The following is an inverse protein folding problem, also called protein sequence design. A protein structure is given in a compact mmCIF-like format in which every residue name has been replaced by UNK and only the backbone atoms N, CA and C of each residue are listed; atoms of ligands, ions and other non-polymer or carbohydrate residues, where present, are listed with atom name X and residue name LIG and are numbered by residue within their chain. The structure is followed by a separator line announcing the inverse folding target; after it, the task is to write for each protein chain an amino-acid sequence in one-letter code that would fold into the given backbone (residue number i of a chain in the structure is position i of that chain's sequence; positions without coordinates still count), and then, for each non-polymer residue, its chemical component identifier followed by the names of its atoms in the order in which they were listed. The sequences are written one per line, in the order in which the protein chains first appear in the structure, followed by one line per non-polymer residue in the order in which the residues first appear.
data_IF_022351725876
#
_entry.id   IF_022351725876
#
_cell.length_a   1.000
_cell.length_b   1.000
_cell.length_c   1.000
_cell.angle_alpha   90.00
_cell.angle_beta   90.00
_cell.angle_gamma   90.00
#
_symmetry.space_group_name_H-M   'P 1'
#
loop_
_entity.id
_entity.type
_entity.pdbx_description
1 polymer ?
#
# COMPACT_ATOMS: atom_id res chain seq x y z
N UNK A 1 27.30 -44.97 37.12
CA UNK A 1 28.92 -44.57 36.61
C UNK A 1 28.57 -43.87 35.23
N UNK A 2 28.24 -42.70 34.41
CA UNK A 2 28.31 -42.36 33.13
C UNK A 2 29.19 -41.03 33.52
N UNK A 3 30.07 -40.84 33.27
CA UNK A 3 30.87 -39.63 32.86
C UNK A 3 30.49 -38.48 32.13
N UNK A 4 29.95 -37.63 31.75
CA UNK A 4 29.81 -36.59 30.54
C UNK A 4 30.37 -35.40 30.98
N UNK A 5 31.55 -35.02 30.33
CA UNK A 5 32.61 -33.87 30.62
C UNK A 5 31.97 -33.09 28.79
N UNK A 6 31.68 -32.14 28.96
CA UNK A 6 31.49 -31.36 27.50
C UNK A 6 30.78 -29.96 28.10
N UNK A 7 31.97 -29.23 28.18
CA UNK A 7 31.70 -27.69 28.24
C UNK A 7 31.37 -27.33 26.48
N UNK A 8 30.04 -26.73 25.79
CA UNK A 8 30.18 -25.74 24.89
C UNK A 8 29.78 -25.07 24.49
N UNK A 9 30.58 -23.85 24.64
CA UNK A 9 30.42 -22.63 24.95
C UNK A 9 29.38 -22.26 23.67
N UNK A 10 28.19 -21.69 23.90
CA UNK A 10 27.20 -21.45 22.57
C UNK A 10 27.58 -20.06 22.61
N UNK A 11 28.33 -20.06 21.71
CA UNK A 11 28.46 -18.24 21.42
C UNK A 11 27.85 -18.02 19.90
N UNK A 12 27.18 -16.60 20.96
CA UNK A 12 25.71 -16.09 20.44
C UNK A 12 26.49 -15.62 19.05
N UNK A 13 26.19 -16.15 18.01
CA UNK A 13 26.13 -15.69 16.59
C UNK A 13 25.27 -14.52 16.67
N UNK A 14 25.32 -13.63 16.39
CA UNK A 14 24.61 -12.36 16.00
C UNK A 14 24.79 -12.62 14.29
N UNK A 15 23.92 -12.87 13.64
CA UNK A 15 23.09 -12.68 12.67
C UNK A 15 23.45 -11.41 11.49
N UNK A 16 24.31 -11.11 11.47
CA UNK A 16 24.40 -9.52 10.72
C UNK A 16 24.56 -10.46 9.43
N UNK A 17 23.06 -9.90 8.79
CA UNK A 17 23.31 -10.87 7.11
C UNK A 17 24.10 -9.91 6.47
N UNK A 18 25.68 -11.08 6.01
CA UNK A 18 26.83 -10.97 5.29
C UNK A 18 25.97 -11.07 3.97
N UNK A 19 26.04 -9.36 3.35
CA UNK A 19 25.63 -9.48 2.11
C UNK A 19 26.92 -9.68 1.61
N UNK A 20 26.65 -10.91 0.41
CA UNK A 20 28.41 -11.41 -0.11
C UNK A 20 28.59 -9.61 -0.71
N UNK A 21 30.51 -9.96 -1.06
CA UNK A 21 31.00 -8.65 -1.80
C UNK A 21 30.46 -8.60 -3.24
N UNK A 22 30.19 -9.79 -3.70
CA UNK A 22 29.18 -10.19 -5.01
C UNK A 22 28.15 -8.99 -5.43
N UNK A 23 27.14 -9.13 -3.95
CA UNK A 23 26.05 -8.37 -3.85
C UNK A 23 25.58 -6.67 -4.01
N UNK A 24 26.91 -6.67 -3.22
CA UNK A 24 27.21 -5.02 -3.02
C UNK A 24 27.75 -4.42 -4.49
N UNK A 25 28.33 -5.35 -5.61
CA UNK A 25 28.62 -4.10 -6.57
C UNK A 25 27.59 -4.79 -7.61
N UNK A 26 26.58 -5.44 -7.38
CA UNK A 26 25.36 -5.55 -8.44
C UNK A 26 24.12 -4.86 -7.85
N UNK A 27 23.79 -4.53 -6.73
CA UNK A 27 23.39 -3.60 -6.24
C UNK A 27 23.45 -2.18 -6.23
N UNK A 28 24.82 -1.91 -6.66
CA UNK A 28 25.59 -0.77 -6.50
C UNK A 28 25.21 -0.41 -7.96
N UNK A 29 25.38 -1.16 -9.30
CA UNK A 29 25.19 -1.06 -10.61
C UNK A 29 23.86 -0.35 -10.83
N UNK A 30 22.82 -1.68 -9.97
CA UNK A 30 21.43 -1.57 -10.25
C UNK A 30 21.11 -0.17 -9.64
N UNK A 31 22.07 1.00 -8.65
CA UNK A 31 21.03 2.18 -7.95
C UNK A 31 21.92 2.94 -9.73
N UNK A 32 22.63 3.02 -9.97
CA UNK A 32 23.42 3.95 -10.51
C UNK A 32 22.48 3.74 -11.90
N UNK A 33 22.08 2.98 -12.79
CA UNK A 33 21.19 2.64 -13.75
C UNK A 33 20.08 3.48 -13.62
N UNK A 34 19.41 3.07 -12.17
CA UNK A 34 18.04 3.47 -11.69
C UNK A 34 18.47 5.34 -12.15
N UNK A 35 19.50 5.78 -11.50
CA UNK A 35 19.69 6.91 -11.03
C UNK A 35 20.03 7.45 -12.83
N UNK A 36 20.59 6.61 -13.89
CA UNK A 36 20.43 7.12 -15.18
C UNK A 36 19.52 7.44 -16.04
N UNK A 37 18.60 5.86 -15.59
CA UNK A 37 17.10 6.24 -16.12
C UNK A 37 16.57 7.38 -15.83
N UNK A 38 16.41 7.55 -14.17
CA UNK A 38 15.55 9.03 -14.16
C UNK A 38 15.93 10.30 -14.11
N UNK A 39 17.65 10.29 -14.88
CA UNK A 39 17.82 12.05 -15.31
C UNK A 39 17.99 12.18 -16.87
N UNK A 40 17.24 10.89 -17.35
CA UNK A 40 16.73 11.07 -19.17
C UNK A 40 15.70 12.14 -18.87
N UNK A 41 15.49 12.88 -20.36
CA UNK A 41 14.17 13.48 -20.37
C UNK A 41 13.16 12.47 -20.53
N UNK A 42 11.44 12.64 -20.96
CA UNK A 42 10.41 12.09 -21.03
C UNK A 42 10.83 11.34 -22.02
N UNK A 43 11.19 12.24 -23.38
CA UNK A 43 11.31 11.26 -24.40
C UNK A 43 12.65 10.68 -24.60
N UNK A 44 13.36 10.55 -23.75
CA UNK A 44 14.36 9.51 -23.93
C UNK A 44 14.10 8.45 -22.59
N UNK A 45 13.22 8.52 -22.41
CA UNK A 45 12.73 7.63 -20.54
C UNK A 45 12.83 5.89 -20.95
N UNK A 46 13.14 5.34 -20.25
CA UNK A 46 13.33 3.93 -20.34
C UNK A 46 13.10 3.32 -19.11
N UNK A 47 12.14 1.77 -19.22
CA UNK A 47 12.49 0.88 -18.07
C UNK A 47 13.57 0.97 -17.81
N UNK A 48 12.88 0.61 -15.72
CA UNK A 48 14.01 0.13 -15.18
C UNK A 48 15.11 -0.83 -15.42
N UNK A 49 16.28 -1.37 -15.25
CA UNK A 49 16.82 -2.17 -15.41
C UNK A 49 16.14 -3.68 -15.04
N UNK A 50 15.83 -4.62 -15.08
CA UNK A 50 15.41 -5.72 -14.93
C UNK A 50 15.60 -6.24 -13.54
N UNK A 51 16.99 -6.13 -13.38
CA UNK A 51 17.49 -6.75 -12.10
C UNK A 51 17.14 -5.74 -10.96
N UNK A 52 16.67 -4.47 -11.10
CA UNK A 52 15.65 -4.20 -9.63
C UNK A 52 14.40 -4.69 -9.62
N UNK A 53 13.79 -5.65 -10.41
CA UNK A 53 12.49 -6.41 -9.88
C UNK A 53 13.08 -7.82 -10.01
N UNK A 54 14.04 -8.73 -10.02
CA UNK A 54 14.71 -9.88 -9.18
C UNK A 54 15.62 -9.93 -8.49
N UNK A 55 16.44 -8.77 -8.47
CA UNK A 55 17.43 -8.93 -7.29
C UNK A 55 16.28 -8.76 -5.62
N UNK A 56 17.44 -10.15 -5.06
CA UNK A 56 16.53 -9.93 -3.69
C UNK A 56 17.19 -8.84 -2.96
N UNK A 57 18.38 -8.81 -2.90
CA UNK A 57 19.29 -7.82 -2.06
C UNK A 57 18.48 -6.02 -2.20
N UNK A 58 18.74 -6.19 -3.62
CA UNK A 58 18.50 -4.62 -3.91
C UNK A 58 16.65 -4.39 -3.42
N UNK A 59 15.58 -6.01 -3.50
CA UNK A 59 14.49 -5.64 -2.74
C UNK A 59 14.30 -5.89 -1.36
N UNK A 60 15.47 -6.13 -0.41
CA UNK A 60 15.64 -5.49 0.80
C UNK A 60 16.17 -3.82 0.77
N UNK A 61 17.22 -3.73 0.32
CA UNK A 61 17.39 -2.30 0.21
C UNK A 61 16.11 -1.28 0.14
N UNK A 62 15.36 -1.90 -0.88
CA UNK A 62 13.98 -0.73 -1.03
C UNK A 62 13.42 -1.03 0.13
N UNK A 63 13.04 -2.40 0.79
CA UNK A 63 12.54 -2.62 1.67
C UNK A 63 12.90 -1.38 3.17
N UNK A 64 13.98 -1.13 3.35
CA UNK A 64 14.69 -0.11 4.03
C UNK A 64 14.78 1.14 4.07
N UNK A 65 14.67 1.21 2.48
CA UNK A 65 14.82 2.71 2.16
C UNK A 65 13.84 3.39 1.44
N UNK A 66 12.63 2.57 0.80
CA UNK A 66 11.74 3.09 0.18
C UNK A 66 10.27 3.13 0.89
N UNK A 67 10.15 1.68 1.09
CA UNK A 67 8.90 1.51 1.75
C UNK A 67 8.81 1.80 3.21
N UNK A 68 9.62 0.93 3.95
CA UNK A 68 9.60 1.54 5.27
C UNK A 68 10.06 3.35 5.57
N UNK A 69 11.16 3.50 4.74
CA UNK A 69 10.83 5.40 4.89
C UNK A 69 9.51 5.96 4.73
N UNK A 70 8.84 5.60 4.00
CA UNK A 70 7.61 6.61 3.34
C UNK A 70 6.88 6.17 3.96
N UNK A 71 5.58 6.79 3.46
CA UNK A 71 4.26 6.72 4.50
C UNK A 71 3.14 5.20 3.87
N UNK A 72 2.90 4.52 4.19
CA UNK A 72 2.39 3.10 3.54
C UNK A 72 1.07 3.07 4.28
N UNK A 73 -0.15 2.86 3.54
CA UNK A 73 -1.41 2.92 4.33
C UNK A 73 -1.68 1.63 4.52
N UNK A 74 -2.61 1.68 5.76
CA UNK A 74 -3.02 0.22 6.28
C UNK A 74 -4.26 -0.12 6.14
N UNK A 75 -5.48 1.13 6.27
CA UNK A 75 -6.61 0.21 6.70
C UNK A 75 -7.19 1.94 6.40
N UNK A 76 -8.61 1.96 6.19
CA UNK A 76 -9.42 3.30 6.44
C UNK A 76 -10.61 3.61 7.99
N UNK A 77 -10.33 4.84 8.36
CA UNK A 77 -11.19 4.92 9.63
C UNK A 77 -12.81 4.16 9.69
N UNK A 78 -13.25 4.12 8.71
CA UNK A 78 -14.57 3.46 8.64
C UNK A 78 -14.47 1.72 9.09
N UNK A 79 -13.52 1.42 9.10
CA UNK A 79 -13.36 -0.32 9.96
C UNK A 79 -13.00 -0.27 10.87
N UNK A 80 -12.65 0.91 11.73
CA UNK A 80 -12.14 1.33 13.28
C UNK A 80 -13.43 1.89 13.45
N UNK A 81 -14.95 1.64 13.58
CA UNK A 81 -16.09 2.90 13.86
C UNK A 81 -16.31 3.16 15.66
N UNK A 82 -15.40 2.18 16.56
CA UNK A 82 -15.90 2.24 17.78
C UNK A 82 -14.59 1.67 18.42
N UNK A 83 -14.37 2.27 20.11
CA UNK A 83 -13.39 2.34 20.70
C UNK A 83 -12.81 0.74 20.63
N UNK A 84 -12.09 0.04 20.93
CA UNK A 84 -11.54 -0.95 20.85
C UNK A 84 -11.63 -1.79 19.68
N UNK A 85 -12.32 -1.31 18.29
CA UNK A 85 -12.04 -1.62 16.70
C UNK A 85 -10.55 -1.90 16.61
N UNK A 86 -10.19 -2.69 15.74
CA UNK A 86 -8.60 -3.58 15.69
C UNK A 86 -8.55 -3.82 13.88
N UNK A 87 -7.62 -4.09 13.33
CA UNK A 87 -6.89 -4.45 12.63
C UNK A 87 -5.78 -4.86 12.94
N UNK A 88 -5.43 -5.97 12.53
CA UNK A 88 -4.13 -6.88 12.49
C UNK A 88 -3.38 -7.31 11.75
N UNK A 89 -2.42 -6.32 10.99
CA UNK A 89 -1.66 -6.39 9.83
C UNK A 89 -0.34 -6.70 10.01
N UNK A 90 -0.16 -7.55 8.86
CA UNK A 90 1.35 -7.65 8.86
C UNK A 90 1.75 -6.88 7.42
N UNK A 91 3.18 -6.18 7.66
CA UNK A 91 3.83 -5.54 6.55
C UNK A 91 4.79 -5.25 6.63
N UNK A 92 5.68 -5.41 5.99
CA UNK A 92 6.92 -6.22 5.77
C UNK A 92 7.86 -6.66 6.78
N UNK A 93 7.44 -7.79 6.88
CA UNK A 93 7.72 -8.19 8.22
C UNK A 93 7.40 -7.78 10.15
N UNK A 94 6.54 -6.86 9.91
CA UNK A 94 6.57 -6.16 10.91
C UNK A 94 5.01 -6.76 11.78
N UNK A 95 4.70 -6.96 12.78
CA UNK A 95 3.20 -7.17 12.67
C UNK A 95 2.96 -6.20 13.52
N UNK A 96 1.62 -5.89 12.83
CA UNK A 96 1.16 -4.49 13.19
C UNK A 96 -0.31 -4.65 13.89
N UNK A 97 -0.70 -4.11 14.61
CA UNK A 97 -2.27 -3.64 15.30
C UNK A 97 -2.77 -2.13 15.01
N UNK A 98 -3.69 -1.82 13.86
CA UNK A 98 -4.44 -0.51 13.76
C UNK A 98 -5.14 -0.89 14.84
N UNK A 99 -5.58 0.38 16.22
CA UNK A 99 -6.67 0.20 16.89
C UNK A 99 -6.92 1.57 17.11
N UNK A 100 -8.40 1.71 17.56
CA UNK A 100 -9.10 2.93 18.27
C UNK A 100 -9.00 2.50 19.99
N UNK A 101 -8.36 3.73 20.31
CA UNK A 101 -8.54 3.68 22.12
C UNK A 101 -9.65 4.12 22.52
N UNK A 102 -9.83 3.64 23.72
CA UNK A 102 -10.82 4.65 25.07
C UNK A 102 -10.56 6.33 24.69
N UNK A 103 -9.81 6.93 24.11
CA UNK A 103 -9.77 7.96 24.20
C UNK A 103 -10.21 8.44 22.45
N UNK A 104 -10.14 7.57 21.60
CA UNK A 104 -10.78 8.08 20.62
C UNK A 104 -9.95 8.15 18.85
N UNK A 105 -8.71 8.33 19.50
CA UNK A 105 -7.60 8.20 18.98
C UNK A 105 -7.28 6.70 18.22
N UNK A 106 -6.79 6.98 16.49
CA UNK A 106 -6.21 5.53 16.19
C UNK A 106 -4.63 5.64 16.37
N UNK A 107 -4.72 4.10 16.48
CA UNK A 107 -2.81 3.98 17.00
C UNK A 107 -2.35 2.99 16.12
N UNK A 108 -0.93 2.74 15.67
CA UNK A 108 -0.23 1.51 15.48
C UNK A 108 0.52 0.64 16.44
N UNK A 109 0.36 -0.09 17.06
CA UNK A 109 1.17 -0.67 17.52
C UNK A 109 1.67 -1.95 17.13
N UNK A 110 2.93 -2.13 17.68
CA UNK A 110 3.24 -3.92 17.67
C UNK A 110 2.74 -4.93 18.27
N UNK A 111 2.33 -5.70 17.85
CA UNK A 111 2.01 -7.46 17.85
C UNK A 111 2.56 -7.87 19.16
N UNK A 112 3.82 -7.43 18.86
CA UNK A 112 5.44 -8.47 19.74
C UNK A 112 5.27 -7.72 20.65
N UNK A 113 4.46 -8.64 22.04
CA UNK A 113 4.34 -8.78 23.58
C UNK A 113 5.96 -8.63 23.80
N UNK A 114 6.14 -7.44 24.73
CA UNK A 114 7.64 -7.06 25.02
C UNK A 114 8.45 -7.88 26.10
N UNK A 115 7.44 -8.84 26.76
CA UNK A 115 7.90 -10.02 27.56
C UNK A 115 9.19 -10.83 26.83
N UNK A 116 8.47 -11.23 25.92
CA UNK A 116 9.33 -12.25 24.99
C UNK A 116 8.86 -12.59 23.62
N UNK A 117 8.60 -11.58 23.19
CA UNK A 117 7.99 -11.55 21.68
C UNK A 117 6.77 -12.23 21.11
N UNK A 118 6.34 -12.52 21.52
CA UNK A 118 4.84 -13.86 21.25
C UNK A 118 4.07 -12.27 20.43
N UNK A 119 3.51 -12.76 19.30
CA UNK A 119 2.46 -12.20 18.79
C UNK A 119 1.10 -12.26 19.31
N UNK A 120 0.97 -11.20 20.07
CA UNK A 120 -0.63 -11.30 20.89
C UNK A 120 -1.16 -11.53 19.64
N UNK A 121 -1.87 -11.78 18.28
CA UNK A 121 -3.10 -11.89 17.68
C UNK A 121 -2.21 -12.96 16.55
N UNK A 122 -1.34 -13.42 16.24
CA UNK A 122 -0.90 -15.04 15.48
C UNK A 122 -1.91 -15.38 14.97
N UNK A 123 -2.45 -15.53 13.46
CA UNK A 123 -3.19 -16.25 13.28
C UNK A 123 -3.25 -17.70 13.71
N UNK A 124 -2.64 -18.41 14.49
CA UNK A 124 -2.46 -19.72 15.01
C UNK A 124 -3.23 -19.85 15.90
N UNK A 125 -3.45 -18.46 16.62
CA UNK A 125 -4.29 -18.75 17.63
C UNK A 125 -5.89 -18.38 17.72
N UNK A 126 -6.12 -18.34 16.41
CA UNK A 126 -7.48 -18.74 16.17
C UNK A 126 -8.19 -17.43 16.20
N UNK A 127 -7.52 -16.23 16.60
CA UNK A 127 -8.21 -14.84 17.01
C UNK A 127 -8.50 -14.12 15.48
N UNK A 128 -9.72 -13.69 15.11
CA UNK A 128 -9.95 -12.77 14.17
C UNK A 128 -8.76 -11.55 13.62
N UNK A 129 -8.80 -11.37 12.30
CA UNK A 129 -7.79 -10.36 11.77
C UNK A 129 -8.45 -9.07 12.06
N UNK A 130 -9.37 -8.64 12.23
CA UNK A 130 -10.28 -7.50 12.59
C UNK A 130 -11.44 -7.73 13.80
N UNK A 131 -11.89 -7.10 14.57
CA UNK A 131 -12.57 -7.12 15.21
C UNK A 131 -12.67 -5.64 16.56
N UNK A 132 -13.59 -6.03 17.29
CA UNK A 132 -13.40 -5.48 18.71
C UNK A 132 -12.87 -6.09 20.47
N UNK A 133 -12.20 -5.60 20.94
CA UNK A 133 -11.51 -5.60 21.92
C UNK A 133 -11.49 -4.65 23.08
N UNK A 134 -11.46 -5.48 24.78
CA UNK A 134 -11.93 -4.56 25.59
C UNK A 134 -9.93 -4.17 26.11
N UNK A 135 -9.52 -4.86 26.19
CA UNK A 135 -8.18 -5.38 26.27
C UNK A 135 -6.88 -6.09 25.38
N UNK A 136 -5.60 -5.95 25.47
CA UNK A 136 -4.99 -6.54 24.44
C UNK A 136 -4.30 -7.96 25.89
N UNK A 137 -4.27 -9.01 25.16
CA UNK A 137 -3.93 -10.23 26.33
C UNK A 137 -2.64 -10.87 25.57
N UNK A 138 -1.60 -11.05 25.89
CA UNK A 138 -0.74 -11.68 25.99
C UNK A 138 -0.53 -13.04 26.54
N UNK A 139 -1.12 -14.07 25.44
CA UNK A 139 -1.81 -15.86 25.69
C UNK A 139 -0.30 -16.33 26.27
N UNK A 140 0.95 -16.08 26.27
CA UNK A 140 1.68 -17.05 26.85
C UNK A 140 1.71 -16.80 28.30
N UNK A 141 1.96 -15.76 28.74
CA UNK A 141 2.09 -15.27 30.14
C UNK A 141 0.99 -14.16 30.99
N UNK A 142 -0.06 -14.27 30.14
CA UNK A 142 -1.30 -13.39 30.42
C UNK A 142 -0.93 -12.16 30.79
N UNK A 143 0.51 -11.81 30.25
CA UNK A 143 0.42 -9.71 29.86
C UNK A 143 -0.58 -9.30 29.32
N UNK A 144 -1.13 -8.30 30.22
CA UNK A 144 -2.16 -7.74 29.94
C UNK A 144 -2.06 -6.26 29.39
N UNK A 145 -2.83 -5.94 28.50
CA UNK A 145 -2.27 -4.39 28.12
C UNK A 145 -3.73 -3.29 27.17
N UNK A 146 -3.56 -2.29 27.87
CA UNK A 146 -4.67 -1.47 27.68
C UNK A 146 -4.46 -1.08 26.18
N UNK A 147 -5.99 -0.36 25.46
CA UNK A 147 -6.40 -0.10 24.51
C UNK A 147 -5.12 0.77 23.71
N UNK A 148 -4.22 1.30 24.44
CA UNK A 148 -3.02 2.33 23.96
C UNK A 148 -1.80 1.43 23.85
N UNK A 149 -1.67 0.26 24.16
CA UNK A 149 -0.79 -0.19 24.68
C UNK A 149 0.15 -0.40 25.56
N UNK A 150 -0.43 0.18 26.81
CA UNK A 150 0.62 0.36 28.32
C UNK A 150 -0.27 -1.01 28.92
N UNK A 151 0.92 -1.26 29.36
CA UNK A 151 0.98 -3.09 30.45
C UNK A 151 0.26 -2.54 31.59
N UNK A 152 -0.63 -3.32 31.81
CA UNK A 152 -1.81 -3.04 33.04
C UNK A 152 -1.23 -3.87 33.85
N UNK A 153 -1.39 -5.50 33.85
CA UNK A 153 -0.97 -6.73 34.23
C UNK A 153 0.14 -7.60 34.05
N UNK A 154 0.98 -7.76 34.44
CA UNK A 154 1.96 -8.76 34.46
C UNK A 154 2.33 -9.59 35.65
N UNK A 155 1.29 -10.43 35.52
CA UNK A 155 1.61 -11.84 36.98
C UNK A 155 2.68 -12.25 37.18
N UNK A 156 3.24 -12.46 38.65
CA UNK A 156 4.30 -13.04 38.92
C UNK A 156 5.70 -12.10 38.65
N UNK A 157 5.12 -10.35 38.66
CA UNK A 157 6.79 -10.09 38.38
C UNK A 157 7.06 -9.30 39.77
N UNK A 158 6.15 -9.86 40.20
CA UNK A 158 6.92 -9.08 41.77
C UNK A 158 8.13 -8.70 42.22
N UNK A 159 8.66 -9.91 42.06
CA UNK A 159 10.07 -9.92 42.65
C UNK A 159 11.16 -9.76 41.24
N UNK A 160 10.53 -9.36 40.40
CA UNK A 160 11.71 -8.98 39.40
C UNK A 160 12.05 -7.74 39.81
N UNK A 161 13.32 -7.68 39.96
CA UNK A 161 14.20 -5.75 40.58
C UNK A 161 14.00 -4.99 39.57
N UNK A 162 13.57 -4.22 39.96
CA UNK A 162 14.03 -2.89 39.17
C UNK A 162 12.62 -2.89 37.19
N UNK A 163 12.07 -4.00 37.89
CA UNK A 163 10.50 -3.86 37.04
C UNK A 163 9.37 -3.10 37.60
N UNK A 164 9.48 -1.63 36.31
CA UNK A 164 8.44 -1.04 36.64
C UNK A 164 7.27 -1.18 34.92
N UNK A 165 5.78 -1.33 35.56
CA UNK A 165 4.82 -1.52 34.44
C UNK A 165 5.00 -0.76 33.22
N UNK A 166 5.72 0.50 33.64
CA UNK A 166 5.39 1.97 32.75
C UNK A 166 7.00 1.61 31.13
N UNK A 167 7.45 0.82 31.96
CA UNK A 167 8.42 0.58 30.84
C UNK A 167 8.71 -0.36 29.37
N UNK A 168 7.39 -1.18 29.99
CA UNK A 168 6.96 -2.62 29.07
C UNK A 168 5.62 -1.76 28.46
N UNK A 169 5.56 -1.12 27.80
CA UNK A 169 4.30 -0.90 26.38
C UNK A 169 4.55 -2.00 25.43
N UNK A 170 3.49 -2.17 24.87
CA UNK A 170 3.56 -2.35 23.76
C UNK A 170 4.09 -1.13 22.43
N UNK A 171 5.42 -1.66 21.97
CA UNK A 171 5.41 -0.40 21.33
C UNK A 171 5.03 0.03 19.96
N UNK A 172 5.08 1.53 19.45
CA UNK A 172 4.05 2.31 18.85
C UNK A 172 5.23 2.64 17.48
N UNK A 173 4.18 2.56 16.22
CA UNK A 173 4.95 3.16 14.99
C UNK A 173 3.94 4.16 14.85
N UNK A 174 5.26 5.13 14.74
CA UNK A 174 4.43 6.98 13.91
C UNK A 174 3.54 6.23 13.03
N UNK A 175 2.34 7.15 13.14
CA UNK A 175 1.32 7.02 12.22
C UNK A 175 0.75 8.15 12.36
N UNK A 176 -0.40 8.02 11.50
CA UNK A 176 -1.48 9.44 10.74
C UNK A 176 -2.67 8.89 10.07
N UNK A 177 -3.52 9.83 10.45
CA UNK A 177 -4.82 9.80 9.64
C UNK A 177 -4.92 10.65 8.71
N UNK A 178 -5.10 10.66 7.66
CA UNK A 178 -4.72 11.41 6.61
C UNK A 178 -6.30 11.72 5.24
N UNK A 179 -7.01 12.16 5.39
CA UNK A 179 -8.07 11.84 4.27
C UNK A 179 -9.39 10.80 5.11
N UNK A 180 -9.23 10.23 6.17
CA UNK A 180 -9.62 9.07 6.61
C UNK A 180 -8.94 7.77 6.19
N UNK A 181 -7.79 7.46 5.67
CA UNK A 181 -6.78 6.64 5.18
C UNK A 181 -5.66 6.57 6.75
N UNK A 182 -5.64 5.58 7.19
CA UNK A 182 -5.03 5.07 8.33
C UNK A 182 -3.04 4.82 7.95
N UNK A 183 -2.07 5.62 7.60
CA UNK A 183 -0.58 5.46 7.28
C UNK A 183 -0.24 5.25 8.87
N UNK A 184 0.93 4.09 8.06
CA UNK A 184 2.06 4.28 9.06
C UNK A 184 3.43 4.28 8.72
N UNK A 185 4.65 4.85 8.92
CA UNK A 185 6.27 5.33 8.67
C UNK A 185 6.51 3.99 9.79
N UNK A 186 7.16 2.80 9.15
CA UNK A 186 7.98 2.25 9.81
C UNK A 186 9.45 2.69 10.07
N UNK A 187 9.90 3.38 9.37
CA UNK A 187 11.00 4.23 9.59
C UNK A 187 11.31 5.19 10.90
N UNK A 188 10.16 5.59 11.16
CA UNK A 188 9.82 6.79 11.97
C UNK A 188 10.13 8.32 11.66
N UNK A 189 10.91 8.51 10.74
CA UNK A 189 11.20 10.14 10.22
C UNK A 189 10.50 10.47 9.20
N UNK A 190 9.55 9.78 8.51
CA UNK A 190 8.86 10.61 7.47
C UNK A 190 8.57 12.45 7.72
N UNK A 191 8.22 12.83 6.71
CA UNK A 191 7.66 14.32 7.19
C UNK A 191 6.28 13.98 7.01
N UNK A 192 5.62 14.54 8.23
CA UNK A 192 3.87 14.88 8.37
C UNK A 192 3.50 15.13 7.10
N UNK A 193 2.09 14.15 6.61
CA UNK A 193 1.54 13.89 5.91
C UNK A 193 0.48 15.37 5.21
N UNK A 194 0.47 15.29 6.53
CA UNK A 194 -0.48 17.00 5.89
C UNK A 194 0.53 18.16 5.04
N UNK A 195 1.96 17.79 5.44
CA UNK A 195 3.12 18.89 4.87
C UNK A 195 3.25 18.14 3.33
N UNK A 196 3.27 16.95 3.17
CA UNK A 196 3.75 16.17 2.27
C UNK A 196 2.63 15.91 1.18
N UNK A 197 1.30 15.74 1.75
CA UNK A 197 -0.07 15.50 0.65
C UNK A 197 -0.47 16.69 0.64
N UNK A 198 0.11 17.93 0.85
CA UNK A 198 -1.09 19.50 1.19
C UNK A 198 -1.81 19.64 -0.37
N UNK A 199 -1.50 18.96 -1.11
CA UNK A 199 -1.68 19.84 -2.99
C UNK A 199 -2.36 18.23 -3.22
N UNK A 200 -2.21 16.93 -2.53
CA UNK A 200 -2.76 16.27 -2.81
C UNK A 200 -4.03 16.12 -2.27
N UNK A 201 -4.28 16.36 -1.01
CA UNK A 201 -5.36 16.95 -0.31
C UNK A 201 -6.68 17.79 -0.97
N UNK A 202 -5.85 19.00 -1.50
CA UNK A 202 -6.59 20.07 -2.25
C UNK A 202 -7.42 19.41 -3.44
N UNK A 203 -6.70 18.76 -4.17
CA UNK A 203 -6.92 18.02 -4.91
C UNK A 203 -8.28 17.01 -4.91
N UNK A 204 -8.53 16.16 -3.42
CA UNK A 204 -9.54 15.13 -3.43
C UNK A 204 -10.45 15.57 -2.42
N UNK A 205 -10.31 16.88 -2.09
CA UNK A 205 -10.75 17.09 -1.00
C UNK A 205 -12.93 17.18 -0.81
N UNK A 206 -13.20 17.74 -2.53
CA UNK A 206 -14.36 17.44 -2.45
C UNK A 206 -15.29 16.00 -2.49
N UNK A 207 -14.16 15.00 -2.62
CA UNK A 207 -14.77 13.58 -2.26
C UNK A 207 -15.34 13.19 -1.00
N UNK A 208 -14.40 14.20 -0.31
CA UNK A 208 -14.80 13.90 1.91
C UNK A 208 -14.29 12.40 1.93
N UNK A 209 -13.22 11.91 1.87
CA UNK A 209 -12.91 10.63 2.06
C UNK A 209 -12.83 10.20 3.32
N UNK A 210 -12.32 11.05 4.48
CA UNK A 210 -13.03 10.73 5.57
C UNK A 210 -14.01 10.26 6.34
N UNK A 211 -15.45 10.65 5.35
CA UNK A 211 -16.78 10.43 5.97
C UNK A 211 -16.83 9.19 5.01
N UNK A 212 -16.46 8.91 3.96
CA UNK A 212 -16.99 7.71 3.07
C UNK A 212 -16.91 5.96 4.34
N UNK A 213 -18.26 5.28 3.33
CA UNK A 213 -17.67 3.72 4.30
C UNK A 213 -17.29 2.69 3.15
N UNK A 214 -16.08 2.13 3.72
CA UNK A 214 -15.72 1.12 3.04
C UNK A 214 -16.70 -0.15 2.62
N UNK A 215 -16.87 -0.21 1.49
CA UNK A 215 -18.03 -1.27 1.42
C UNK A 215 -17.72 -2.66 0.23
N UNK A 216 -16.70 -2.69 -0.18
CA UNK A 216 -15.73 -3.86 -0.26
C UNK A 216 -14.51 -3.83 -0.12
N UNK A 217 -14.04 -5.19 0.00
CA UNK A 217 -12.28 -5.73 -0.10
C UNK A 217 -12.39 -7.03 -0.23
N UNK A 218 -11.11 -7.04 -1.25
CA UNK A 218 -10.92 -8.47 -2.02
C UNK A 218 -9.74 -8.32 -2.15
N UNK A 219 -8.88 -9.56 -1.92
CA UNK A 219 -7.22 -9.57 -1.09
C UNK A 219 -6.91 -10.76 -2.60
N UNK A 220 -5.78 -10.23 -3.20
CA UNK A 220 -5.48 -10.96 -4.56
C UNK A 220 -4.07 -11.04 -4.19
N UNK A 221 -3.54 -12.59 -4.48
CA UNK A 221 -1.71 -12.72 -4.55
C UNK A 221 -1.85 -12.29 -5.82
N UNK A 222 -0.59 -11.10 -5.91
CA UNK A 222 0.49 -11.06 -6.85
C UNK A 222 1.66 -11.78 -7.05
N UNK A 223 1.83 -12.75 -7.93
CA UNK A 223 3.20 -13.72 -8.52
C UNK A 223 4.31 -12.67 -9.22
N UNK A 224 4.28 -11.39 -8.48
CA UNK A 224 5.12 -10.30 -9.18
C UNK A 224 5.67 -8.95 -8.32
N UNK A 225 6.67 -8.60 -8.07
CA UNK A 225 7.59 -7.30 -7.47
C UNK A 225 6.28 -6.14 -7.61
N UNK A 226 6.15 -5.72 -6.30
CA UNK A 226 5.36 -4.71 -6.20
C UNK A 226 5.31 -3.50 -7.01
N UNK A 227 6.49 -3.23 -7.72
CA UNK A 227 6.73 -2.18 -8.71
C UNK A 227 5.72 -2.20 -9.99
N UNK A 228 5.98 -3.61 -10.45
CA UNK A 228 5.23 -3.83 -11.52
C UNK A 228 3.34 -3.72 -11.62
N UNK A 229 2.91 -3.80 -10.00
CA UNK A 229 1.82 -3.13 -10.02
C UNK A 229 1.27 -1.73 -9.79
N UNK A 230 2.56 -1.19 -9.27
CA UNK A 230 2.74 0.73 -9.08
C UNK A 230 3.07 0.85 -10.31
N UNK A 231 3.24 0.66 -11.29
CA UNK A 231 3.91 1.22 -12.88
C UNK A 231 2.50 0.39 -13.29
N UNK A 232 1.86 -0.45 -13.35
CA UNK A 232 0.65 -0.68 -14.22
C UNK A 232 -0.25 0.41 -13.67
N UNK A 233 -0.54 0.74 -12.55
CA UNK A 233 -1.48 1.40 -11.94
C UNK A 233 -1.23 3.06 -12.49
N UNK A 234 -0.02 3.35 -12.82
CA UNK A 234 0.43 5.02 -12.82
C UNK A 234 -0.44 5.36 -14.00
N UNK A 235 -0.17 4.37 -15.48
CA UNK A 235 -0.25 4.48 -16.72
C UNK A 235 -1.49 3.92 -17.20
N UNK A 236 -1.63 4.83 -18.80
CA UNK A 236 -2.79 4.06 -19.51
C UNK A 236 -2.66 4.02 -20.37
N UNK A 237 -1.17 3.93 -20.61
CA UNK A 237 -0.77 2.75 -22.40
C UNK A 237 -1.27 1.60 -22.16
N UNK A 238 -0.88 0.54 -21.26
CA UNK A 238 -1.80 -0.54 -21.03
C UNK A 238 -2.88 -0.44 -22.05
N UNK A 239 -3.82 0.18 -21.61
CA UNK A 239 -5.75 -0.16 -22.20
C UNK A 239 -5.80 -0.55 -23.35
N UNK A 240 -4.80 0.00 -24.23
CA UNK A 240 -4.83 -0.35 -25.45
C UNK A 240 -4.54 -2.18 -26.34
N UNK A 241 -3.84 -2.77 -25.29
CA UNK A 241 -3.42 -4.17 -25.30
C UNK A 241 -4.33 -4.78 -23.94
N UNK A 242 -4.50 -4.59 -22.64
CA UNK A 242 -4.91 -5.08 -21.81
C UNK A 242 -6.14 -5.41 -21.56
N UNK A 243 -6.59 -3.99 -21.94
CA UNK A 243 -8.44 -3.06 -21.39
C UNK A 243 -8.26 -2.75 -22.76
N UNK A 244 -8.26 -3.85 -23.90
CA UNK A 244 -8.80 -3.36 -25.14
C UNK A 244 -10.04 -3.44 -25.22
N UNK A 245 -11.00 -4.43 -24.68
CA UNK A 245 -12.30 -4.73 -24.71
C UNK A 245 -12.97 -3.86 -23.80
N UNK A 246 -12.26 -3.89 -22.35
CA UNK A 246 -12.52 -2.80 -20.60
C UNK A 246 -12.89 -1.71 -21.00
N UNK A 247 -11.60 -0.82 -20.87
CA UNK A 247 -11.07 0.50 -20.51
C UNK A 247 -11.40 1.11 -21.56
N UNK A 248 -10.48 0.67 -22.97
CA UNK A 248 -9.88 1.65 -24.03
C UNK A 248 -10.78 2.01 -24.38
N UNK A 249 -12.49 1.53 -24.56
CA UNK A 249 -13.49 1.98 -25.66
C UNK A 249 -13.81 3.32 -24.91
N UNK A 250 -13.99 3.02 -23.67
CA UNK A 250 -14.41 4.32 -22.73
C UNK A 250 -13.57 5.29 -22.37
N UNK A 251 -12.49 4.78 -21.78
CA UNK A 251 -11.10 5.84 -21.63
C UNK A 251 -9.95 5.35 -22.24
N UNK A 252 -9.65 6.01 -23.95
CA UNK A 252 -8.86 5.68 -24.04
C UNK A 252 -7.89 6.45 -23.84
N UNK A 253 -6.32 5.56 -23.74
CA UNK A 253 -5.08 6.03 -23.30
C UNK A 253 -4.65 7.13 -23.66
N UNK A 254 -4.84 7.54 -25.24
CA UNK A 254 -4.21 8.84 -25.64
C UNK A 254 -5.22 10.02 -25.80
N UNK A 255 -5.72 9.87 -24.67
CA UNK A 255 -6.98 10.72 -24.17
C UNK A 255 -6.66 11.25 -22.98
N UNK A 256 -5.71 10.78 -21.93
CA UNK A 256 -5.33 10.96 -20.79
C UNK A 256 -4.22 12.33 -20.58
N UNK A 257 -4.98 12.99 -19.43
CA UNK A 257 -4.31 14.04 -19.36
C UNK A 257 -3.25 13.74 -17.80
N UNK A 258 -1.98 13.88 -17.87
CA UNK A 258 -1.09 13.89 -17.10
C UNK A 258 -1.14 15.15 -16.38
N UNK A 259 -1.04 15.39 -14.85
CA UNK A 259 -0.61 16.80 -14.27
C UNK A 259 0.86 16.11 -14.03
N UNK A 260 1.88 17.76 -13.76
CA UNK A 260 3.02 17.85 -13.98
C UNK A 260 3.45 17.15 -12.55
N UNK A 261 4.55 16.91 -12.87
CA UNK A 261 5.39 16.18 -11.95
C UNK A 261 5.23 16.75 -10.27
N UNK A 262 4.80 15.87 -9.47
CA UNK A 262 5.61 16.30 -8.03
C UNK A 262 6.00 15.56 -7.16
N UNK A 263 7.07 15.68 -6.22
CA UNK A 263 7.68 14.66 -5.81
C UNK A 263 7.38 13.72 -4.58
N UNK A 264 5.91 13.97 -3.85
CA UNK A 264 5.29 13.10 -3.42
C UNK A 264 4.47 12.44 -3.99
N UNK A 265 3.49 13.02 -5.06
CA UNK A 265 2.54 12.31 -5.51
C UNK A 265 2.32 12.68 -6.87
N UNK A 266 1.69 11.47 -8.20
CA UNK A 266 1.63 11.57 -9.27
C UNK A 266 -0.10 11.69 -9.33
N UNK A 267 -0.81 12.75 -10.37
CA UNK A 267 -2.21 12.44 -10.77
C UNK A 267 -2.35 12.59 -12.20
N UNK A 268 -3.27 11.83 -12.70
CA UNK A 268 -3.89 11.32 -14.05
C UNK A 268 -5.38 11.57 -14.17
N UNK A 269 -5.73 12.14 -15.19
CA UNK A 269 -7.14 12.18 -15.45
C UNK A 269 -7.23 11.98 -16.61
N UNK A 270 -8.68 10.49 -16.31
CA UNK A 270 -9.09 9.98 -17.51
C UNK A 270 -10.28 10.85 -17.98
N UNK A 271 -9.76 10.57 -19.27
CA UNK A 271 -11.05 11.33 -20.55
C UNK A 271 -11.50 10.50 -21.40
N UNK A 272 -13.31 10.56 -21.02
CA UNK A 272 -14.12 9.92 -21.92
C UNK A 272 -13.57 9.99 -23.47
N UNK A 273 -14.13 9.23 -24.37
CA UNK A 273 -14.06 8.90 -25.85
C UNK A 273 -15.01 9.60 -26.45
N UNK A 274 -15.07 9.96 -27.59
CA UNK A 274 -16.55 10.77 -28.48
C UNK A 274 -17.61 9.72 -28.50
N UNK A 275 -17.43 7.97 -28.39
CA UNK A 275 -18.05 6.83 -28.28
C UNK A 275 -19.18 7.16 -27.00
N UNK A 276 -18.10 7.14 -25.58
CA UNK A 276 -18.51 7.42 -24.65
C UNK A 276 -19.87 8.69 -24.36
N UNK A 277 -18.92 9.89 -25.00
CA UNK A 277 -19.56 10.79 -25.04
C UNK A 277 -21.17 10.93 -25.65
N UNK A 278 -21.38 10.19 -26.83
CA UNK A 278 -22.50 10.23 -27.26
C UNK A 278 -23.11 9.41 -26.36
N UNK A 279 -22.85 7.90 -25.51
CA UNK A 279 -23.67 7.51 -25.18
C UNK A 279 -24.27 7.84 -23.86
N UNK A 280 -23.58 9.02 -23.07
CA UNK A 280 -23.80 10.05 -22.04
C UNK A 280 -25.06 10.92 -22.38
N UNK A 281 -24.76 11.35 -23.45
CA UNK A 281 -25.82 12.54 -24.34
C UNK A 281 -27.24 11.62 -24.54
N UNK A 282 -26.89 10.30 -24.89
CA UNK A 282 -28.39 9.54 -24.97
C UNK A 282 -28.82 8.70 -24.18
N UNK A 283 -28.42 9.28 -22.79
CA UNK A 283 -28.62 8.44 -21.34
C UNK A 283 -27.91 7.78 -20.35
N UNK A 284 -27.38 6.64 -21.64
CA UNK A 284 -25.85 5.85 -20.31
C UNK A 284 -25.89 6.80 -19.80
N UNK A 285 -24.86 5.78 -18.97
CA UNK A 285 -24.38 5.92 -17.74
C UNK A 285 -23.07 4.85 -17.18
N UNK A 286 -21.88 5.46 -16.71
CA UNK A 286 -20.56 4.84 -16.97
C UNK A 286 -20.26 5.18 -15.27
N UNK A 287 -21.09 5.15 -14.30
CA UNK A 287 -20.93 4.85 -12.48
C UNK A 287 -22.04 3.85 -12.20
N UNK A 288 -22.41 3.34 -11.18
CA UNK A 288 -22.47 2.16 -10.50
C UNK A 288 -23.68 2.61 -9.40
N UNK A 289 -23.52 3.24 -8.49
CA UNK A 289 -23.72 3.92 -7.17
C UNK A 289 -24.53 5.89 -7.53
N UNK A 290 -25.03 6.64 -6.40
CA UNK A 290 -25.33 7.98 -7.12
C UNK A 290 -24.29 8.54 -7.05
N UNK A 291 -24.23 9.51 -7.93
CA UNK A 291 -23.13 10.30 -7.96
C UNK A 291 -22.50 11.09 -6.99
N UNK A 292 -21.65 11.65 -6.25
CA UNK A 292 -21.14 11.89 -5.29
C UNK A 292 -21.43 13.93 -5.78
N UNK A 293 -22.29 14.53 -4.96
CA UNK A 293 -22.37 15.93 -5.37
C UNK A 293 -21.20 16.59 -5.16
N UNK A 294 -21.33 17.69 -6.21
CA UNK A 294 -20.21 19.15 -6.17
C UNK A 294 -18.98 18.20 -6.44
N UNK A 295 -18.48 17.40 -7.53
CA UNK A 295 -16.91 17.01 -7.28
C UNK A 295 -16.34 18.16 -8.88
N UNK A 296 -15.15 18.18 -8.61
CA UNK A 296 -14.65 19.02 -9.79
C UNK A 296 -14.53 18.50 -10.68
N UNK A 297 -15.47 17.44 -11.14
CA UNK A 297 -14.90 16.31 -12.49
C UNK A 297 -16.53 17.32 -13.82
N UNK A 298 -16.11 17.33 -14.75
CA UNK A 298 -16.37 17.96 -15.30
C UNK A 298 -16.41 17.96 -17.43
N UNK A 299 -17.04 17.76 -18.21
CA UNK A 299 -16.80 18.44 -19.37
C UNK A 299 -16.59 16.43 -19.76
N UNK A 300 -15.47 16.17 -20.52
CA UNK A 300 -15.07 14.79 -20.56
C UNK A 300 -14.40 13.88 -19.37
N UNK A 301 -14.06 14.82 -18.44
CA UNK A 301 -13.17 14.27 -17.36
C UNK A 301 -14.10 13.34 -16.41
N UNK A 302 -13.85 12.24 -16.09
CA UNK A 302 -14.62 11.22 -14.82
C UNK A 302 -14.35 10.68 -14.05
N UNK A 303 -13.04 10.57 -13.99
CA UNK A 303 -12.33 10.11 -12.84
C UNK A 303 -10.77 10.49 -12.68
N UNK A 304 -10.69 10.64 -11.47
CA UNK A 304 -9.18 10.85 -11.59
C UNK A 304 -8.20 9.32 -10.64
N UNK A 305 -6.91 9.49 -11.30
CA UNK A 305 -5.73 8.41 -10.49
C UNK A 305 -4.68 8.81 -9.83
N UNK A 306 -4.19 9.02 -8.62
CA UNK A 306 -3.39 8.92 -8.01
C UNK A 306 -2.54 8.16 -7.20
N UNK A 307 -1.36 8.16 -7.87
CA UNK A 307 -0.23 7.86 -6.77
C UNK A 307 0.53 8.18 -5.63
N UNK A 308 0.14 8.05 -4.69
CA UNK A 308 0.95 8.53 -3.34
C UNK A 308 2.01 7.91 -3.00
N UNK A 309 3.54 8.68 -3.32
CA UNK A 309 4.85 7.50 -3.51
C UNK A 309 4.85 7.29 -2.07
N UNK A 310 5.43 5.94 -1.50
CA UNK A 310 5.77 4.99 -2.62
C UNK A 310 4.56 4.36 -3.18
N UNK A 311 3.74 3.84 -2.61
CA UNK A 311 2.94 2.65 -3.16
C UNK A 311 1.27 2.85 -2.53
N UNK A 312 0.69 4.44 -2.50
CA UNK A 312 -0.89 4.48 -2.16
C UNK A 312 -0.94 4.98 -3.45
N UNK A 313 -1.89 3.86 -3.93
CA UNK A 313 -2.90 3.98 -5.54
C UNK A 313 -4.36 3.98 -5.33
N UNK A 314 -4.63 5.24 -5.34
CA UNK A 314 -5.95 5.98 -5.08
C UNK A 314 -6.56 6.48 -6.61
N UNK A 315 -7.86 5.96 -6.65
CA UNK A 315 -8.99 6.49 -7.90
C UNK A 315 -9.93 7.09 -6.91
N UNK A 316 -10.19 8.52 -7.24
CA UNK A 316 -11.14 8.93 -7.27
C UNK A 316 -12.31 9.25 -8.28
N UNK A 317 -13.62 8.50 -8.18
CA UNK A 317 -14.37 8.49 -9.24
C UNK A 317 -15.88 9.27 -9.20
N UNK A 318 -16.80 9.67 -9.66
CA UNK A 318 -18.24 10.41 -10.24
C UNK A 318 -18.71 9.58 -8.29
N UNK A 319 -18.86 8.38 -8.39
CA UNK A 319 -19.63 7.74 -7.25
C UNK A 319 -18.82 6.78 -6.15
N UNK A 320 -18.20 6.93 -6.19
CA UNK A 320 -17.34 6.04 -5.11
C UNK A 320 -15.85 6.51 -5.36
N UNK A 321 -14.98 6.13 -3.79
CA UNK A 321 -13.90 6.15 -3.92
C UNK A 321 -12.97 4.80 -4.40
N UNK A 322 -12.26 4.60 -4.87
CA UNK A 322 -10.73 2.96 -5.27
C UNK A 322 -9.84 3.18 -4.45
N UNK A 323 -9.14 2.36 -3.69
CA UNK A 323 -7.84 2.46 -3.47
C UNK A 323 -7.40 0.79 -3.50
N UNK A 324 -5.98 0.87 -3.60
CA UNK A 324 -5.45 -0.36 -3.60
C UNK A 324 -4.44 -0.49 -3.03
N UNK A 325 -4.14 -1.20 -1.84
CA UNK A 325 -3.09 -1.35 -0.53
C UNK A 325 -2.50 -2.64 -1.25
N UNK A 326 -0.81 -2.20 -1.84
CA UNK A 326 -0.48 -3.32 -2.03
C UNK A 326 0.42 -2.96 -1.43
N UNK A 327 0.82 -4.49 -1.00
CA UNK A 327 1.87 -5.26 0.52
C UNK A 327 3.14 -5.68 -0.50
N UNK A 328 4.15 -5.13 -0.26
CA UNK A 328 5.68 -6.48 -0.71
C UNK A 328 5.38 -7.21 -0.05
N UNK A 329 5.67 -8.92 -0.33
CA UNK A 329 5.63 -9.91 0.62
C UNK A 329 7.33 -10.37 -0.09
N UNK A 330 7.93 -10.33 -1.08
CA UNK A 330 8.90 -10.53 -1.52
C UNK A 330 9.74 -9.84 -2.98
N UNK A 331 10.58 -10.08 -3.34
CA UNK A 331 11.34 -9.60 -4.70
C UNK A 331 10.51 -9.66 -5.80
N UNK A 332 9.49 -11.20 -5.93
CA UNK A 332 8.61 -11.42 -6.76
C UNK A 332 7.01 -11.70 -6.24
N UNK A 333 6.69 -11.46 -5.16
CA UNK A 333 5.18 -11.73 -4.52
C UNK A 333 5.30 -10.21 -3.69
N UNK A 334 3.40 -9.70 -4.48
CA UNK A 334 2.96 -9.14 -3.35
C UNK A 334 1.07 -9.52 -3.14
N UNK A 335 0.88 -8.82 -2.02
CA UNK A 335 -0.66 -8.81 -1.76
C UNK A 335 -1.55 -7.69 -2.45
N UNK A 336 -2.70 -7.38 -3.26
CA UNK A 336 -3.54 -6.57 -3.34
C UNK A 336 -4.54 -6.95 -2.51
N UNK A 337 -4.95 -5.53 -1.94
CA UNK A 337 -5.99 -5.15 -1.14
C UNK A 337 -6.96 -4.45 -2.05
N UNK A 338 -8.00 -4.55 -3.26
CA UNK A 338 -8.93 -4.09 -3.29
C UNK A 338 -9.66 -3.06 -2.43
N UNK A 339 -10.39 -2.19 -2.61
CA UNK A 339 -11.37 -2.20 -2.01
C UNK A 339 -12.03 -0.43 -2.42
N UNK A 340 -13.07 -0.61 -1.94
CA UNK A 340 -14.33 0.57 -2.50
C UNK A 340 -15.13 1.30 -1.62
N UNK A 341 -14.90 2.41 -1.45
CA UNK A 341 -15.54 3.11 -0.16
C UNK A 341 -16.78 4.70 -0.78
N UNK A 342 -17.36 4.38 -0.46
CA UNK A 342 -19.32 5.17 -0.84
C UNK A 342 -19.31 5.99 0.15
N UNK A 343 -20.25 7.19 0.27
CA UNK A 343 -21.45 7.43 0.75
C UNK A 343 -21.74 7.02 1.31
N UNK A 344 -21.64 7.44 2.77
CA UNK A 344 -22.48 7.06 3.85
C UNK A 344 -23.88 6.54 3.57
N UNK A 345 -24.69 7.73 3.14
CA UNK A 345 -26.23 7.61 2.44
C UNK A 345 -26.45 6.32 1.32
N UNK A 346 -25.08 5.86 0.54
CA UNK A 346 -25.70 5.36 -0.48
C UNK A 346 -25.42 3.86 0.07
N UNK A 347 -25.08 3.73 1.39
CA UNK A 347 -25.16 2.36 1.76
C UNK A 347 -26.73 2.33 2.32
N UNK A 348 -27.50 3.03 2.35
CA UNK A 348 -29.07 3.02 2.90
C UNK A 348 -30.20 2.64 1.61
N UNK A 349 -29.43 2.79 0.53
CA UNK A 349 -30.15 2.67 -0.47
C UNK A 349 -30.98 0.90 -0.55
N UNK A 350 -32.36 0.92 -1.27
CA UNK A 350 -32.71 -0.41 -1.03
C UNK A 350 -32.25 -1.20 -1.84
N UNK A 351 -31.81 -0.74 -2.88
CA UNK A 351 -31.23 -1.71 -4.05
C UNK A 351 -29.55 -1.68 -3.85
N UNK A 352 -28.76 -1.18 -2.44
CA UNK A 352 -27.73 -1.18 -2.59
C UNK A 352 -26.79 -2.77 -3.34
N UNK A 353 -27.40 -3.71 -2.31
CA UNK A 353 -26.79 -5.20 -2.50
C UNK A 353 -26.52 -4.80 -3.88
N UNK A 354 -27.81 -4.45 -4.65
CA UNK A 354 -27.75 -5.12 -6.19
C UNK A 354 -26.43 -3.95 -6.92
N UNK A 355 -26.51 -2.86 -6.58
CA UNK A 355 -25.55 -1.83 -6.63
C UNK A 355 -23.96 -2.36 -6.38
N UNK A 356 -23.69 -2.69 -5.32
CA UNK A 356 -22.74 -2.97 -5.09
C UNK A 356 -22.11 -4.59 -5.52
N UNK A 357 -23.06 -5.45 -6.12
CA UNK A 357 -22.62 -6.33 -6.64
C UNK A 357 -22.05 -6.00 -8.15
N UNK A 358 -22.94 -5.18 -8.65
CA UNK A 358 -22.97 -4.78 -10.16
C UNK A 358 -20.68 -3.85 -10.22
N UNK A 359 -21.08 -3.20 -8.81
CA UNK A 359 -19.33 -2.51 -8.91
C UNK A 359 -18.44 -3.43 -8.64
N UNK A 360 -19.00 -4.66 -8.10
CA UNK A 360 -17.79 -5.92 -7.45
C UNK A 360 -17.44 -6.63 -8.71
N UNK A 361 -18.51 -6.96 -10.00
CA UNK A 361 -18.23 -7.61 -11.22
C UNK A 361 -17.64 -7.01 -12.49
N UNK A 362 -17.84 -5.54 -12.28
CA UNK A 362 -16.83 -4.61 -12.91
C UNK A 362 -15.77 -4.52 -12.61
N UNK A 363 -15.30 -3.77 -11.49
CA UNK A 363 -14.06 -4.01 -10.59
C UNK A 363 -13.03 -5.36 -11.28
N UNK A 364 -13.90 -6.50 -10.33
CA UNK A 364 -13.11 -8.48 -10.79
C UNK A 364 -12.87 -8.48 -11.97
N UNK A 365 -13.52 -7.32 -13.10
CA UNK A 365 -13.20 -7.91 -14.84
C UNK A 365 -12.08 -7.42 -15.15
N UNK A 366 -11.79 -5.95 -14.71
CA UNK A 366 -10.29 -5.54 -15.65
C UNK A 366 -9.55 -5.70 -14.27
N UNK A 367 -9.84 -5.32 -13.08
CA UNK A 367 -8.05 -5.58 -12.32
C UNK A 367 -8.20 -7.08 -12.42
N UNK A 368 -8.70 -8.46 -12.85
CA UNK A 368 -8.15 -9.93 -13.26
C UNK A 368 -7.28 -9.45 -14.40
N UNK A 369 -7.48 -8.33 -15.51
CA UNK A 369 -6.54 -8.59 -16.21
C UNK A 369 -5.44 -8.07 -16.46
N UNK A 370 -5.21 -6.95 -15.48
CA UNK A 370 -4.10 -6.49 -14.68
C UNK A 370 -3.35 -7.81 -14.25
N UNK A 371 -4.15 -8.37 -13.59
CA UNK A 371 -3.17 -9.31 -12.51
C UNK A 371 -2.27 -10.08 -13.59
N UNK A 372 -3.06 -10.55 -14.78
CA UNK A 372 -2.69 -11.79 -15.31
C UNK A 372 -1.68 -11.13 -16.15
N UNK A 373 -1.65 -9.65 -16.94
CA UNK A 373 -0.32 -9.20 -17.37
C UNK A 373 0.69 -8.80 -16.49
N UNK A 374 0.74 -8.42 -15.14
CA UNK A 374 1.95 -8.25 -13.90
C UNK A 374 2.29 -9.32 -13.98
N UNK A 375 2.27 -10.95 -14.01
CA UNK A 375 2.83 -11.96 -13.62
C UNK A 375 3.44 -12.48 -15.28
N UNK A 376 2.81 -11.76 -16.23
CA UNK A 376 3.36 -12.05 -17.72
C UNK A 376 4.47 -11.26 -17.70
N UNK A 377 4.46 -10.04 -17.12
CA UNK A 377 5.91 -9.20 -17.22
C UNK A 377 6.78 -9.44 -16.43
N UNK A 378 6.48 -9.97 -15.54
CA UNK A 378 7.42 -10.91 -13.87
C UNK A 378 8.11 -11.82 -14.58
N UNK A 379 7.34 -12.29 -15.38
CA UNK A 379 8.09 -14.06 -16.32
C UNK A 379 8.40 -13.61 -17.21
N UNK A 380 8.61 -12.37 -18.02
CA UNK A 380 9.19 -12.09 -19.07
C UNK A 380 10.65 -11.29 -18.55
N UNK A 381 10.92 -10.61 -17.42
CA UNK A 381 11.85 -10.25 -17.06
C UNK A 381 12.74 -10.98 -16.64
N UNK A 382 12.26 -12.37 -16.77
CA UNK A 382 13.75 -13.55 -15.69
C UNK A 382 14.00 -13.62 -17.34
N UNK A 383 14.11 -13.34 -18.36
CA UNK A 383 14.83 -13.74 -19.75
C UNK A 383 16.37 -13.23 -19.28
N UNK A 384 17.51 -13.80 -20.04
CA UNK A 384 18.46 -13.51 -20.10
C UNK A 384 18.35 -11.96 -21.48
N UNK A 385 17.73 -12.38 -22.10
CA UNK A 385 17.50 -11.35 -23.60
C UNK A 385 16.50 -10.09 -23.13
N UNK A 386 16.11 -10.21 -21.89
CA UNK A 386 15.02 -8.91 -21.44
C UNK A 386 15.99 -7.89 -21.12
N UNK A 387 15.62 -6.78 -22.15
CA UNK A 387 16.11 -5.29 -22.28
C UNK A 387 15.67 -4.25 -21.44
N UNK A 388 16.30 -3.10 -21.25
CA UNK A 388 15.58 -1.82 -20.78
C UNK A 388 14.93 -1.80 -22.26
N UNK A 389 13.61 -1.14 -22.08
CA UNK A 389 12.38 -0.95 -22.93
C UNK A 389 12.50 1.19 -23.37
N UNK A 390 11.53 1.77 -24.01
CA UNK A 390 11.52 2.58 -24.05
C UNK A 390 10.18 3.06 -23.75
N UNK A 391 10.01 3.67 -23.11
CA UNK A 391 8.35 4.46 -22.59
C UNK A 391 8.06 5.43 -24.03
N UNK A 392 6.54 5.30 -23.71
CA UNK A 392 5.76 5.99 -24.37
C UNK A 392 5.64 7.76 -23.57
N UNK A 393 5.35 9.14 -24.27
CA UNK A 393 4.98 10.05 -24.16
C UNK A 393 3.61 9.95 -23.00
N UNK A 394 2.92 9.12 -22.94
CA UNK A 394 1.88 8.80 -22.31
C UNK A 394 2.06 7.95 -20.83
N UNK A 395 3.63 7.60 -20.69
CA UNK A 395 3.81 6.72 -19.41
C UNK A 395 4.77 7.74 -18.92
N UNK A 396 4.41 8.84 -19.04
CA UNK A 396 5.21 9.79 -17.76
C UNK A 396 4.68 10.01 -16.90
N UNK A 397 3.76 9.16 -15.79
CA UNK A 397 3.75 8.92 -14.69
C UNK A 397 4.37 7.74 -14.51
N UNK A 398 4.79 6.70 -15.09
CA UNK A 398 5.95 5.88 -14.76
C UNK A 398 7.31 6.42 -14.91
N UNK A 399 8.14 7.57 -15.68
CA UNK A 399 8.79 8.08 -15.63
C UNK A 399 9.07 9.39 -14.23
N UNK A 400 7.78 9.70 -13.81
CA UNK A 400 7.68 10.25 -12.74
C UNK A 400 8.28 9.32 -11.40
N UNK A 401 7.46 7.78 -11.46
CA UNK A 401 7.94 6.90 -9.92
C UNK A 401 9.11 6.55 -10.28
N UNK A 402 9.91 6.12 -11.10
CA UNK A 402 11.60 6.18 -11.61
C UNK A 402 12.19 7.26 -10.65
N UNK A 403 12.10 8.62 -11.28
CA UNK A 403 12.13 9.64 -10.87
C UNK A 403 11.98 9.97 -8.81
N UNK A 404 11.30 9.38 -8.49
CA UNK A 404 10.90 9.36 -7.44
C UNK A 404 11.79 8.34 -6.60
N UNK A 405 11.71 7.16 -7.05
CA UNK A 405 12.80 5.60 -6.74
C UNK A 405 14.39 6.53 -6.76
N UNK A 406 14.85 6.82 -7.90
CA UNK A 406 16.62 7.41 -7.80
C UNK A 406 16.31 8.33 -6.82
N UNK A 407 15.69 9.38 -6.38
CA UNK A 407 15.80 10.24 -5.27
C UNK A 407 15.82 9.48 -3.60
N UNK A 408 14.51 8.38 -3.14
CA UNK A 408 15.07 7.78 -2.41
C UNK A 408 16.77 7.36 -2.33
N UNK A 409 16.69 6.45 -3.09
CA UNK A 409 18.09 6.12 -3.19
C UNK A 409 19.10 6.27 -3.54
N UNK A 410 19.57 7.80 -3.69
CA UNK A 410 20.34 8.40 -3.58
C UNK A 410 20.52 9.14 -2.40
N UNK A 411 19.40 8.92 -1.76
CA UNK A 411 19.61 9.50 -0.18
C UNK A 411 20.56 8.67 0.61
N UNK A 412 20.95 7.67 0.55
CA UNK A 412 21.89 6.68 1.01
C UNK A 412 23.33 6.47 1.02
N UNK A 413 23.96 7.79 0.79
CA UNK A 413 25.64 7.89 0.43
C UNK A 413 26.24 8.14 2.23
#
# INVERSE_FOLDING_TARGET
MFSMKGTSSVNATTTAFAIELGDCDEIALIKREIAATAARPLERATTLPREAFLNQGFYQLESETVLKAGWLALGHVSQLKEKGSYLAIDLLNEPLLVIRGDDEHIRVLSRSCPHRGTDIMHPCLGLPRSGKTKRLLCPYHAWSFGLQGALKVAPQMERAEGFNKQDWSLAKFRSEVWEGFIFVNLGGNASPLTEQYSDFQARIAAWGCAELELVYEREWQGAFNWKIMVENWSECYHHIGTHNKTLQSTWPAQHVIVANEHPDFMHTELVYSDGAMKSIENGEKYYVFPPIPNLPLGGRVDFWIFLGYPCFLLAVLKDCVLWLRVVPNGVNSCTILTTILVPKETTKLDNFTELKATMEQMFVGFHSEDMLINVAVQDGLKSSKAVIGRLSHIESPVWMFHRYLARQLANLA
#
